data_IF_126120275080
#
_entry.id   IF_126120275080
#
_cell.length_a   1.000
_cell.length_b   1.000
_cell.length_c   1.000
_cell.angle_alpha   90.00
_cell.angle_beta   90.00
_cell.angle_gamma   90.00
#
_symmetry.space_group_name_H-M   'P 1'
#
loop_
_entity.id
_entity.type
_entity.pdbx_description
1 polymer ?
#
# COMPACT_ATOMS: atom_id res chain seq x y z
N UNK A 1 9.46 6.77 -22.71
CA UNK A 1 8.58 6.56 -21.03
C UNK A 1 7.34 7.16 -21.83
N UNK A 2 6.03 6.46 -21.67
CA UNK A 2 4.77 7.00 -22.57
C UNK A 2 4.39 7.94 -21.46
N UNK A 3 4.49 9.13 -22.22
CA UNK A 3 3.81 10.80 -21.77
C UNK A 3 2.20 10.83 -22.42
N UNK A 4 1.59 11.23 -21.21
CA UNK A 4 0.13 11.51 -21.28
C UNK A 4 0.29 13.32 -20.43
N UNK A 5 -1.02 13.50 -21.14
CA UNK A 5 -1.53 14.76 -20.87
C UNK A 5 -2.68 15.08 -19.64
N UNK A 6 -2.84 15.68 -19.34
CA UNK A 6 -3.67 16.36 -17.68
C UNK A 6 -4.96 16.76 -18.93
N UNK A 7 -6.37 16.20 -18.68
CA UNK A 7 -7.25 16.68 -19.27
C UNK A 7 -7.94 17.56 -18.39
N UNK A 8 -8.44 16.80 -17.00
CA UNK A 8 -9.29 17.22 -15.76
C UNK A 8 -8.78 16.94 -14.59
N UNK A 9 -9.06 17.56 -13.66
CA UNK A 9 -8.64 17.35 -12.26
C UNK A 9 -9.66 17.93 -11.73
N UNK A 10 -10.43 16.57 -10.99
CA UNK A 10 -11.66 16.80 -9.82
C UNK A 10 -10.91 16.37 -8.31
N UNK A 11 -10.97 17.30 -7.40
CA UNK A 11 -9.96 17.06 -6.38
C UNK A 11 -8.89 16.18 -6.58
N UNK A 12 -8.90 14.76 -5.59
CA UNK A 12 -7.61 13.58 -5.72
C UNK A 12 -8.11 12.92 -7.26
N UNK A 13 -9.07 12.88 -7.77
CA UNK A 13 -9.13 11.94 -9.21
C UNK A 13 -8.63 12.78 -10.40
N UNK A 14 -8.09 12.59 -11.48
CA UNK A 14 -7.09 12.80 -12.28
C UNK A 14 -7.32 12.01 -13.84
N UNK A 15 -8.07 13.15 -14.50
CA UNK A 15 -8.02 12.53 -16.40
C UNK A 15 -6.83 12.26 -17.11
N UNK A 16 -6.07 11.20 -17.32
CA UNK A 16 -5.05 11.82 -18.51
C UNK A 16 -5.15 10.95 -19.69
N UNK A 17 -4.76 12.04 -20.68
CA UNK A 17 -4.87 11.21 -22.38
C UNK A 17 -3.56 10.79 -22.75
N UNK A 18 -3.68 9.74 -23.17
CA UNK A 18 -2.14 9.26 -23.82
C UNK A 18 -2.55 8.69 -24.83
N UNK A 19 -2.10 10.28 -26.07
CA UNK A 19 -2.52 10.20 -27.48
C UNK A 19 -1.92 9.24 -28.37
N UNK A 20 -0.65 8.35 -28.09
CA UNK A 20 -0.26 7.37 -28.44
C UNK A 20 -0.56 6.06 -28.55
N UNK A 21 -2.11 5.76 -27.56
CA UNK A 21 -2.89 4.38 -27.70
C UNK A 21 -2.11 3.53 -27.01
N UNK A 22 -1.08 3.56 -26.42
CA UNK A 22 -0.23 2.82 -25.90
C UNK A 22 -1.04 3.58 -24.03
N UNK A 23 -1.89 3.19 -23.40
CA UNK A 23 -2.64 3.35 -21.90
C UNK A 23 -1.31 2.26 -20.81
N UNK A 24 -1.21 3.25 -20.27
CA UNK A 24 -0.61 2.32 -18.92
C UNK A 24 -1.26 1.21 -18.19
N UNK A 25 -0.99 0.53 -17.73
CA UNK A 25 -1.97 -0.54 -16.58
C UNK A 25 -2.77 -0.06 -15.60
N UNK A 26 -3.85 -0.82 -15.31
CA UNK A 26 -4.53 -0.37 -14.29
C UNK A 26 -3.23 -0.41 -12.69
N UNK A 27 -3.14 0.04 -12.09
CA UNK A 27 -2.53 0.18 -10.91
C UNK A 27 -0.94 0.64 -11.31
N UNK A 28 -0.64 1.00 -12.42
CA UNK A 28 0.87 1.97 -12.94
C UNK A 28 1.23 3.11 -12.05
N UNK A 29 1.93 3.94 -11.63
CA UNK A 29 2.42 4.50 -11.15
C UNK A 29 2.32 5.92 -12.35
N UNK A 30 1.65 7.11 -12.10
CA UNK A 30 1.99 8.24 -13.27
C UNK A 30 2.85 9.14 -12.21
N UNK A 31 3.45 10.10 -12.94
CA UNK A 31 4.38 10.90 -12.53
C UNK A 31 3.98 12.45 -12.99
N UNK A 32 3.74 13.54 -12.44
CA UNK A 32 3.74 15.08 -12.91
C UNK A 32 4.76 15.57 -12.50
N UNK A 33 4.82 16.59 -13.05
CA UNK A 33 5.97 17.73 -11.91
C UNK A 33 4.73 18.77 -12.07
N UNK A 34 4.97 19.18 -11.03
CA UNK A 34 4.08 20.56 -10.24
C UNK A 34 5.27 21.83 -9.59
N UNK A 35 5.79 22.61 -10.87
CA UNK A 35 6.99 23.42 -10.11
C UNK A 35 7.60 22.66 -9.54
N UNK A 36 8.45 21.59 -9.75
CA UNK A 36 9.54 21.24 -9.29
C UNK A 36 9.08 19.98 -8.28
N UNK A 37 7.95 20.26 -7.48
CA UNK A 37 7.39 19.61 -6.87
C UNK A 37 6.94 17.92 -7.90
N UNK A 38 7.29 16.28 -7.68
CA UNK A 38 7.00 15.66 -8.07
C UNK A 38 5.80 14.90 -7.16
N UNK A 39 4.86 15.09 -7.92
CA UNK A 39 3.62 14.21 -7.66
C UNK A 39 2.91 13.29 -8.10
N UNK A 40 2.79 12.24 -7.72
CA UNK A 40 2.49 10.34 -7.50
C UNK A 40 1.17 10.98 -7.69
N UNK A 41 0.65 9.87 -8.66
CA UNK A 41 -0.78 9.49 -9.38
C UNK A 41 -0.62 8.01 -9.53
N UNK A 42 -2.18 7.36 -9.55
CA UNK A 42 -2.15 5.57 -9.40
C UNK A 42 -3.19 5.68 -10.28
N UNK A 43 -2.98 4.70 -11.09
CA UNK A 43 -4.12 4.41 -12.75
C UNK A 43 -5.34 3.51 -11.56
N UNK A 44 -6.50 4.18 -11.90
CA UNK A 44 -7.50 3.56 -10.89
C UNK A 44 -8.33 2.67 -12.33
N UNK A 45 -8.77 3.54 -13.47
CA UNK A 45 -9.49 2.59 -14.40
C UNK A 45 -9.16 3.20 -15.74
N UNK A 46 -9.38 2.54 -16.90
CA UNK A 46 -9.85 3.56 -18.34
C UNK A 46 -11.02 3.52 -18.56
N UNK A 47 -11.24 5.00 -18.92
CA UNK A 47 -12.09 5.29 -18.88
C UNK A 47 -12.34 5.58 -20.55
N UNK A 48 -11.68 5.11 -21.74
CA UNK A 48 -12.04 5.42 -23.07
C UNK A 48 -11.88 6.16 -23.39
N UNK A 49 -11.08 6.55 -24.68
CA UNK A 49 -11.32 7.79 -25.87
C UNK A 49 -9.50 7.89 -25.37
N UNK A 50 -8.42 6.98 -25.17
CA UNK A 50 -7.18 6.59 -24.87
C UNK A 50 -7.04 7.76 -23.27
N UNK A 51 -8.25 7.69 -22.56
CA UNK A 51 -7.93 8.30 -21.52
C UNK A 51 -7.89 7.15 -20.03
N UNK A 52 -7.44 7.86 -19.54
CA UNK A 52 -7.06 7.05 -17.85
C UNK A 52 -7.59 7.67 -16.88
N UNK A 53 -8.36 7.38 -15.81
CA UNK A 53 -8.53 7.92 -14.88
C UNK A 53 -7.49 7.72 -13.43
N UNK A 54 -7.58 8.52 -12.46
CA UNK A 54 -6.23 8.43 -11.32
C UNK A 54 -6.64 8.94 -10.80
N UNK A 55 -6.24 8.58 -9.27
CA UNK A 55 -6.41 9.08 -8.10
C UNK A 55 -4.81 9.09 -7.71
N UNK A 56 -4.91 10.68 -7.40
CA UNK A 56 -3.56 11.79 -6.84
C UNK A 56 -3.41 10.40 -5.73
N UNK A 57 -2.03 10.16 -5.15
CA UNK A 57 -1.74 10.10 -4.14
C UNK A 57 -1.07 11.15 -3.00
N UNK A 58 -0.77 12.64 -3.68
CA UNK A 58 -0.09 13.52 -3.05
C UNK A 58 -1.00 14.66 -3.28
N UNK A 59 -0.70 15.59 -3.00
CA UNK A 59 -1.93 16.65 -3.07
C UNK A 59 -2.12 17.21 -4.40
N UNK A 60 -3.23 17.78 -4.46
CA UNK A 60 -3.68 17.63 -6.41
C UNK A 60 -3.27 19.25 -6.57
N UNK A 61 -3.48 20.25 -5.50
CA UNK A 61 -3.38 21.52 -5.78
C UNK A 61 -1.72 22.38 -7.04
N UNK A 62 -2.52 23.11 -7.61
CA UNK A 62 -1.65 23.55 -8.56
C UNK A 62 -1.36 22.80 -10.01
N UNK A 63 -2.15 21.42 -9.98
CA UNK A 63 -2.34 20.83 -11.04
C UNK A 63 -3.45 21.61 -12.09
N UNK A 64 -3.29 21.52 -13.50
CA UNK A 64 -3.71 21.88 -14.40
C UNK A 64 -3.95 21.56 -15.58
N UNK A 65 -5.02 21.73 -16.46
CA UNK A 65 -4.57 20.76 -17.99
C UNK A 65 -3.63 20.88 -18.49
N UNK A 66 -3.34 20.24 -19.30
CA UNK A 66 -2.08 20.28 -20.40
C UNK A 66 -0.87 20.19 -19.73
N UNK A 67 -1.24 19.96 -18.22
CA UNK A 67 0.31 19.35 -17.85
C UNK A 67 0.84 18.05 -18.21
N UNK A 68 1.88 17.74 -18.72
CA UNK A 68 2.80 16.30 -18.90
C UNK A 68 2.70 15.35 -17.86
N UNK A 69 2.60 14.41 -18.27
CA UNK A 69 2.58 13.69 -17.07
C UNK A 69 3.20 12.13 -17.73
N UNK A 70 3.73 11.56 -16.98
CA UNK A 70 4.88 10.81 -17.25
C UNK A 70 4.57 9.34 -16.70
N UNK A 71 4.33 8.20 -17.55
CA UNK A 71 4.06 6.61 -16.88
C UNK A 71 5.37 6.03 -16.55
N UNK A 72 5.40 5.48 -15.32
CA UNK A 72 6.61 4.15 -14.94
C UNK A 72 6.49 3.41 -15.33
N UNK A 73 5.80 3.30 -16.10
CA UNK A 73 5.40 1.66 -16.43
C UNK A 73 5.61 0.35 -15.35
N UNK A 74 5.23 1.01 -14.12
CA UNK A 74 5.27 -0.03 -13.16
C UNK A 74 4.14 0.43 -12.27
N UNK A 75 3.93 -0.51 -10.63
CA UNK A 75 3.29 0.29 -9.70
C UNK A 75 4.13 1.02 -8.77
N UNK A 76 3.22 1.81 -7.80
CA UNK A 76 4.18 1.87 -6.78
C UNK A 76 4.85 1.37 -6.25
N UNK A 77 6.29 1.83 -5.78
CA UNK A 77 7.65 0.55 -5.10
C UNK A 77 7.47 1.06 -4.28
N UNK A 78 8.14 0.55 -2.95
CA UNK A 78 8.61 0.94 -1.47
C UNK A 78 9.54 -0.04 -1.46
N UNK A 79 10.63 0.60 -0.40
CA UNK A 79 11.51 0.04 -0.24
C UNK A 79 11.09 -1.45 1.10
N UNK A 80 12.47 -2.32 0.90
CA UNK A 80 11.91 -3.74 1.81
C UNK A 80 13.01 -3.59 2.40
N UNK A 81 13.22 -4.85 3.60
CA UNK A 81 14.43 -5.48 4.29
C UNK A 81 14.78 -4.20 5.77
N UNK A 82 15.83 -5.11 6.31
CA UNK A 82 16.16 -4.74 7.58
C UNK A 82 16.19 -3.25 7.56
N UNK A 83 17.00 -2.54 6.66
CA UNK A 83 17.11 -1.57 6.76
C UNK A 83 15.76 -0.18 7.03
N UNK A 84 14.54 -0.92 6.75
CA UNK A 84 13.36 -0.26 7.12
C UNK A 84 12.73 -0.04 8.24
N UNK A 85 13.23 -1.56 9.24
CA UNK A 85 12.87 -1.26 10.81
C UNK A 85 13.32 0.13 11.27
N UNK A 86 12.47 0.82 12.37
CA UNK A 86 12.46 1.94 13.08
C UNK A 86 12.54 3.22 12.29
N UNK A 87 12.07 3.14 10.65
CA UNK A 87 12.40 4.43 9.77
C UNK A 87 10.82 4.83 9.55
N UNK A 88 10.63 6.14 9.66
CA UNK A 88 9.43 7.01 8.94
C UNK A 88 9.67 7.09 7.64
N UNK A 89 8.56 6.66 6.73
CA UNK A 89 8.02 6.80 5.47
C UNK A 89 6.78 7.79 4.99
N UNK A 90 6.75 8.06 3.54
CA UNK A 90 5.95 8.40 3.21
C UNK A 90 5.04 7.27 2.68
N UNK A 91 3.85 7.70 1.80
CA UNK A 91 2.81 7.04 1.06
C UNK A 91 3.47 5.84 0.02
N UNK A 92 4.32 7.17 -0.37
CA UNK A 92 5.24 6.65 -1.65
C UNK A 92 6.84 5.96 -1.72
N UNK A 93 6.90 5.47 -0.26
CA UNK A 93 8.11 4.91 0.53
C UNK A 93 9.04 5.35 0.56
N UNK A 94 9.09 7.04 0.49
CA UNK A 94 10.19 8.39 0.95
C UNK A 94 10.16 8.30 2.04
N UNK A 95 11.41 7.99 2.63
CA UNK A 95 12.20 8.54 4.10
C UNK A 95 11.63 9.77 5.02
N UNK A 96 10.56 10.35 5.55
CA UNK A 96 10.73 11.70 6.27
C UNK A 96 10.84 11.89 7.58
N UNK A 97 12.08 11.22 8.17
CA UNK A 97 12.09 10.92 9.29
C UNK A 97 14.14 11.63 9.12
N UNK A 98 14.63 12.30 8.35
CA UNK A 98 15.68 12.87 7.75
C UNK A 98 17.11 12.16 8.02
N UNK A 99 16.70 10.85 8.26
CA UNK A 99 17.46 9.72 7.96
C UNK A 99 17.96 9.45 6.50
N UNK A 100 18.86 8.04 6.21
CA UNK A 100 19.53 8.13 5.19
C UNK A 100 18.58 7.91 3.84
N UNK A 101 18.79 8.25 3.06
CA UNK A 101 18.09 7.43 1.82
C UNK A 101 17.74 5.86 1.08
N UNK A 102 16.95 5.59 1.26
CA UNK A 102 16.98 3.63 1.18
C UNK A 102 16.67 3.77 -0.89
N UNK A 103 16.57 4.60 -1.41
CA UNK A 103 17.14 5.01 -3.21
C UNK A 103 17.19 3.84 -3.69
N UNK A 104 18.39 2.83 -3.12
CA UNK A 104 19.71 2.28 -3.61
C UNK A 104 19.36 0.71 -2.61
N UNK A 105 17.98 0.78 -2.15
CA UNK A 105 17.89 -0.18 -1.35
C UNK A 105 16.97 -1.67 -2.00
N UNK A 106 16.61 -2.61 -2.10
CA UNK A 106 15.27 -3.49 -2.61
C UNK A 106 14.03 -2.86 -2.53
N UNK A 107 13.49 -2.88 -3.46
CA UNK A 107 11.74 -2.51 -3.85
C UNK A 107 10.49 -3.18 -4.01
N UNK A 108 9.80 -3.47 -3.71
CA UNK A 108 8.91 -3.93 -4.26
C UNK A 108 8.08 -3.46 -4.43
N UNK A 109 6.67 -3.58 -5.52
CA UNK A 109 5.43 -3.03 -5.91
C UNK A 109 4.52 -3.42 -4.75
N UNK A 110 3.60 -2.41 -3.95
CA UNK A 110 2.69 -2.98 -3.49
C UNK A 110 1.83 -3.62 -3.82
N UNK A 111 1.46 -3.75 -5.21
CA UNK A 111 0.20 -4.55 -5.90
C UNK A 111 1.16 -5.95 -6.34
N UNK A 112 0.80 -7.36 -5.40
CA UNK A 112 1.79 -8.15 -5.44
C UNK A 112 1.01 -9.27 -5.64
N UNK A 113 0.66 -10.16 -6.71
CA UNK A 113 0.57 -11.42 -6.71
C UNK A 113 0.31 -12.08 -5.33
N UNK A 114 -0.64 -12.80 -5.12
CA UNK A 114 -0.88 -14.04 -4.02
C UNK A 114 0.02 -15.01 -4.37
N UNK A 115 1.06 -15.56 -3.17
CA UNK A 115 1.54 -16.95 -3.42
C UNK A 115 0.72 -18.01 -4.40
N UNK A 116 1.71 -18.38 -5.55
CA UNK A 116 0.89 -19.79 -6.04
C UNK A 116 0.72 -21.12 -5.05
N UNK A 117 -0.34 -21.30 -5.20
CA UNK A 117 -0.90 -22.93 -5.15
C UNK A 117 0.45 -23.91 -4.47
N UNK A 118 1.38 -24.08 -5.15
CA UNK A 118 2.65 -24.60 -5.32
C UNK A 118 3.23 -24.56 -3.31
N UNK A 119 2.95 -22.87 -3.71
CA UNK A 119 4.09 -22.13 -2.60
C UNK A 119 3.33 -22.16 -1.44
N UNK A 120 1.73 -22.74 -1.00
CA UNK A 120 0.93 -22.50 -0.02
C UNK A 120 1.23 -23.86 0.87
N UNK A 121 1.57 -23.33 1.75
CA UNK A 121 1.94 -24.98 2.68
C UNK A 121 0.59 -25.41 3.15
N UNK A 122 -0.09 -26.87 3.00
CA UNK A 122 -0.83 -27.77 3.24
C UNK A 122 -1.41 -27.78 4.79
N UNK A 123 -0.36 -27.90 5.72
CA UNK A 123 -0.25 -28.31 7.33
C UNK A 123 -1.41 -26.88 7.81
N UNK A 124 -2.23 -27.32 8.66
CA UNK A 124 -2.74 -26.48 9.25
C UNK A 124 -1.70 -26.44 10.68
N UNK A 125 -1.20 -25.25 11.24
CA UNK A 125 -0.78 -25.29 12.53
C UNK A 125 -1.69 -24.26 13.70
N UNK A 126 -1.90 -24.81 14.65
CA UNK A 126 -2.83 -23.50 15.72
C UNK A 126 -1.30 -22.52 16.18
N UNK A 127 -1.69 -21.37 15.98
CA UNK A 127 -1.13 -19.85 16.63
C UNK A 127 -1.51 -19.84 17.95
N UNK A 128 -0.75 -20.43 18.95
CA UNK A 128 -1.15 -20.00 20.63
C UNK A 128 -0.87 -18.55 20.73
N UNK A 129 -2.15 -17.75 21.21
CA UNK A 129 -1.95 -16.32 21.60
C UNK A 129 -1.58 -16.07 23.07
N UNK A 130 -2.34 -17.80 23.60
CA UNK A 130 -2.24 -16.54 25.24
C UNK A 130 -3.23 -16.22 25.99
N UNK A 131 -4.05 -16.18 24.89
CA UNK A 131 -5.89 -16.06 25.55
C UNK A 131 -6.68 -17.02 25.34
N UNK A 132 -6.51 -17.66 26.53
CA UNK A 132 -7.50 -18.62 26.78
C UNK A 132 -8.83 -18.88 26.26
N UNK A 133 -9.51 -17.79 26.32
CA UNK A 133 -10.98 -18.29 25.60
C UNK A 133 -10.58 -18.17 23.73
N UNK A 134 -9.37 -17.48 23.46
CA UNK A 134 -9.41 -17.83 21.92
C UNK A 134 -8.94 -19.07 21.49
N UNK A 135 -7.33 -19.38 22.31
CA UNK A 135 -7.26 -20.93 22.39
C UNK A 135 -7.90 -21.97 22.66
N UNK A 136 -8.58 -21.93 23.55
CA UNK A 136 -9.89 -23.11 23.82
C UNK A 136 -11.00 -23.13 22.84
N UNK A 137 -11.66 -21.66 22.71
CA UNK A 137 -13.31 -21.54 21.88
C UNK A 137 -13.22 -21.48 20.64
N UNK A 138 -11.99 -20.60 20.44
CA UNK A 138 -11.59 -20.22 18.60
C UNK A 138 -10.48 -19.98 18.16
N UNK A 139 -9.68 -20.97 18.46
CA UNK A 139 -8.09 -21.31 17.87
C UNK A 139 -8.00 -20.52 16.66
N UNK A 140 -6.70 -19.93 16.39
CA UNK A 140 -5.97 -19.68 15.28
C UNK A 140 -5.03 -20.47 14.57
N UNK A 141 -5.59 -20.26 13.16
CA UNK A 141 -5.13 -20.84 12.49
C UNK A 141 -3.55 -20.08 12.14
N UNK A 142 -2.08 -20.24 11.68
CA UNK A 142 -1.07 -19.66 11.32
C UNK A 142 -1.41 -19.47 10.36
N UNK A 143 -1.29 -18.17 9.80
CA UNK A 143 -1.75 -17.90 8.00
C UNK A 143 -3.16 -17.38 7.85
N UNK A 144 -3.87 -17.96 9.10
CA UNK A 144 -5.14 -17.83 9.20
C UNK A 144 -5.82 -16.07 8.99
N UNK A 145 -6.77 -15.94 8.26
CA UNK A 145 -6.96 -14.32 8.57
C UNK A 145 -8.63 -14.54 9.42
N UNK A 146 -8.28 -13.32 10.59
CA UNK A 146 -9.34 -13.62 11.68
C UNK A 146 -10.22 -11.93 11.89
N UNK A 147 -11.12 -12.25 12.56
CA UNK A 147 -11.87 -10.72 12.20
C UNK A 147 -12.47 -10.92 14.04
N UNK A 148 -12.04 -9.92 14.50
CA UNK A 148 -12.66 -9.05 15.41
C UNK A 148 -14.08 -8.40 15.68
N UNK A 149 -14.80 -8.54 15.37
CA UNK A 149 -16.15 -7.56 15.01
C UNK A 149 -16.86 -7.06 16.71
N UNK A 150 -16.98 -5.80 17.12
CA UNK A 150 -17.41 -5.50 18.14
C UNK A 150 -17.87 -3.89 18.50
N UNK A 151 -19.32 -3.19 19.11
CA UNK A 151 -19.46 -2.01 18.94
C UNK A 151 -18.00 -1.51 20.09
N UNK A 152 -18.17 -0.11 19.83
CA UNK A 152 -17.35 0.75 20.92
C UNK A 152 -17.07 0.23 22.03
N UNK A 153 -15.68 0.31 22.48
CA UNK A 153 -15.67 0.56 23.96
C UNK A 153 -15.43 -1.16 24.98
N UNK A 154 -15.58 -2.76 23.56
CA UNK A 154 -15.93 -4.08 24.19
C UNK A 154 -14.51 -4.65 24.36
N UNK A 155 -13.48 -4.09 24.00
CA UNK A 155 -12.07 -4.41 24.18
C UNK A 155 -11.24 -4.96 22.84
N UNK A 156 -11.36 -4.47 21.72
CA UNK A 156 -11.20 -5.04 20.39
C UNK A 156 -9.29 -4.80 20.04
N UNK A 157 -9.33 -3.11 20.77
CA UNK A 157 -7.77 -2.69 20.16
C UNK A 157 -7.01 -3.30 22.02
N UNK A 158 -7.61 -3.75 23.14
CA UNK A 158 -7.07 -4.63 24.05
C UNK A 158 -6.64 -5.32 23.84
N UNK A 159 -7.34 -6.64 23.36
CA UNK A 159 -7.40 -8.04 22.30
C UNK A 159 -5.90 -7.66 21.29
N UNK A 160 -6.26 -6.79 20.53
CA UNK A 160 -4.84 -6.47 19.59
C UNK A 160 -3.42 -6.23 20.15
N UNK A 161 -3.63 -5.16 21.04
CA UNK A 161 -2.35 -5.24 21.76
C UNK A 161 -1.73 -6.31 22.54
N UNK A 162 -2.83 -7.48 22.92
CA UNK A 162 -2.17 -8.13 23.83
C UNK A 162 -1.71 -9.37 22.76
N UNK A 163 -2.71 -9.69 21.71
CA UNK A 163 -1.49 -10.38 20.76
C UNK A 163 -0.52 -9.73 20.13
N UNK A 164 -0.17 -8.53 19.85
CA UNK A 164 0.88 -8.47 19.13
C UNK A 164 2.32 -7.95 20.49
N UNK A 165 1.98 -8.01 21.62
CA UNK A 165 2.89 -8.24 22.97
C UNK A 165 3.00 -9.85 22.86
N UNK A 166 2.26 -11.02 22.68
CA UNK A 166 2.16 -12.36 23.11
C UNK A 166 3.01 -12.70 21.86
N UNK A 167 2.74 -12.64 20.25
CA UNK A 167 3.83 -12.81 19.24
C UNK A 167 5.17 -12.51 19.62
N UNK A 168 4.77 -11.39 19.90
CA UNK A 168 6.60 -10.46 20.15
C UNK A 168 7.51 -11.43 21.18
N UNK A 169 7.23 -12.09 22.09
CA UNK A 169 7.25 -12.42 23.35
C UNK A 169 7.65 -13.72 23.01
N UNK A 170 6.73 -14.29 22.73
CA UNK A 170 6.63 -15.61 22.56
C UNK A 170 6.89 -16.41 21.51
N UNK A 171 6.76 -15.88 20.37
CA UNK A 171 6.80 -16.18 19.13
C UNK A 171 7.93 -16.13 18.44
N UNK A 172 8.85 -14.53 18.76
CA UNK A 172 10.05 -13.80 18.21
C UNK A 172 9.54 -13.16 17.24
N UNK A 173 8.20 -12.69 16.51
CA UNK A 173 8.31 -12.25 15.46
C UNK A 173 8.09 -10.80 15.57
N UNK A 174 7.72 -9.89 14.04
CA UNK A 174 7.38 -9.10 13.77
C UNK A 174 6.25 -8.54 13.81
N UNK A 175 5.13 -7.36 14.21
CA UNK A 175 4.25 -6.98 14.19
C UNK A 175 4.01 -6.28 13.48
N UNK A 176 3.06 -5.83 12.75
CA UNK A 176 2.60 -5.29 11.86
C UNK A 176 1.34 -4.36 11.97
N UNK A 177 0.71 -3.16 12.59
CA UNK A 177 -0.24 -2.59 12.85
C UNK A 177 -0.60 -1.65 11.88
N UNK A 178 -1.62 -1.82 10.97
CA UNK A 178 -2.31 -0.96 10.70
C UNK A 178 -3.98 0.04 10.65
N UNK A 179 -3.18 1.61 10.81
CA UNK A 179 -4.86 1.97 11.17
C UNK A 179 -5.46 2.87 10.02
N UNK A 180 -6.91 1.99 9.25
CA UNK A 180 -7.47 2.55 8.71
C UNK A 180 -9.05 3.39 9.25
N UNK A 181 -9.11 5.39 8.99
CA UNK A 181 -10.33 5.69 9.87
C UNK A 181 -10.40 5.68 11.25
N UNK A 182 -9.70 5.88 12.01
CA UNK A 182 -9.29 5.87 13.44
C UNK A 182 -8.54 6.96 14.05
#
# INVERSE_FOLDING_TARGET
MNKGKIIQVMGPVVDVVFENGELPSIKDALVVDNDGKKCVMEVSQHVGNDTVRCIMLSASEGLSRDMEVTATGAGIKVPVGDKTLGRLFNVLGDTIDNGESLEGEEHWVIHRDPPSFEEQSPVVEILETGIKVIDLLAPYAKGGKIGLFGGAGVGKTVLIQELIQNIATEHGGYSIFTGVGE
#
